data_IF_331689429495
#
_entry.id   IF_331689429495
#
_cell.length_a   1.000
_cell.length_b   1.000
_cell.length_c   1.000
_cell.angle_alpha   90.00
_cell.angle_beta   90.00
_cell.angle_gamma   90.00
#
_symmetry.space_group_name_H-M   'P 1'
#
loop_
_entity.id
_entity.type
_entity.pdbx_description
1 polymer ?
#
# COMPACT_ATOMS: atom_id res chain seq x y z
N UNK A 1 16.78 -7.06 1.71
CA UNK A 1 15.67 -6.47 0.66
C UNK A 1 15.29 -6.85 -0.58
N UNK A 2 16.04 -6.36 -1.73
CA UNK A 2 15.82 -6.68 -3.32
C UNK A 2 15.75 -7.78 -3.06
N UNK A 3 16.44 -8.85 -2.98
CA UNK A 3 16.57 -10.27 -2.66
C UNK A 3 15.31 -10.99 -2.46
N UNK A 4 14.87 -10.46 -1.24
CA UNK A 4 13.66 -10.68 -0.19
C UNK A 4 12.58 -10.37 -1.19
N UNK A 5 12.25 -9.06 -1.81
CA UNK A 5 11.23 -8.63 -2.68
C UNK A 5 10.94 -9.29 -3.46
N UNK A 6 12.08 -9.84 -4.91
CA UNK A 6 12.16 -10.56 -5.95
C UNK A 6 11.36 -12.14 -5.10
N UNK A 7 11.59 -12.35 -4.48
CA UNK A 7 11.42 -14.08 -3.96
C UNK A 7 9.33 -14.17 -3.83
N UNK A 8 8.76 -12.80 -3.93
CA UNK A 8 7.59 -12.58 -3.49
C UNK A 8 6.71 -12.28 -5.47
N UNK A 9 7.99 -11.78 -6.13
CA UNK A 9 7.07 -11.38 -7.65
C UNK A 9 5.97 -12.07 -8.57
N UNK A 10 6.02 -13.51 -8.34
CA UNK A 10 5.21 -14.56 -9.01
C UNK A 10 3.66 -13.85 -8.24
N UNK A 11 3.59 -13.64 -7.07
CA UNK A 11 2.51 -12.81 -6.74
C UNK A 11 1.66 -12.23 -7.82
N UNK A 12 2.49 -11.10 -8.22
CA UNK A 12 2.16 -10.32 -9.03
C UNK A 12 0.89 -10.75 -10.33
N UNK A 13 1.51 -11.62 -10.45
CA UNK A 13 1.27 -12.81 -11.99
C UNK A 13 0.01 -12.96 -12.20
N UNK A 14 -0.73 -12.86 -10.83
CA UNK A 14 -2.26 -12.61 -10.35
C UNK A 14 -2.99 -11.62 -11.56
N UNK A 15 -2.02 -10.30 -11.05
CA UNK A 15 -3.09 -9.76 -11.64
C UNK A 15 -3.27 -9.24 -13.32
N UNK A 16 -4.75 -9.89 -13.30
CA UNK A 16 -4.68 -9.48 -14.66
C UNK A 16 -5.78 -8.84 -15.09
N UNK A 17 -6.21 -7.87 -14.90
CA UNK A 17 -7.30 -7.15 -14.84
C UNK A 17 -7.11 -5.84 -14.26
N UNK A 18 -6.14 -4.64 -15.28
CA UNK A 18 -5.75 -3.42 -14.20
C UNK A 18 -6.37 -2.64 -13.87
N UNK A 19 -6.48 -1.88 -13.03
CA UNK A 19 -7.92 -0.82 -12.72
C UNK A 19 -6.94 0.35 -12.42
N UNK A 20 -7.74 1.55 -12.26
CA UNK A 20 -7.01 2.65 -12.23
C UNK A 20 -6.63 2.68 -10.02
N UNK A 21 -5.26 3.01 -9.93
CA UNK A 21 -4.78 3.02 -8.65
C UNK A 21 -3.96 4.60 -8.37
N UNK A 22 -4.58 4.93 -7.22
CA UNK A 22 -4.29 6.25 -6.95
C UNK A 22 -3.14 6.42 -5.91
N UNK A 23 -2.43 5.39 -5.10
CA UNK A 23 -1.52 5.42 -4.38
C UNK A 23 -0.84 6.32 -3.80
N UNK A 24 -1.71 6.98 -3.56
CA UNK A 24 -1.45 7.85 -2.53
C UNK A 24 -2.95 8.74 -1.31
N UNK A 25 -3.86 7.39 -1.11
CA UNK A 25 -5.13 7.66 -0.41
C UNK A 25 -5.16 7.82 1.10
N UNK A 26 -3.91 8.62 1.37
CA UNK A 26 -4.10 9.38 2.86
C UNK A 26 -5.20 10.44 3.27
N UNK A 27 -5.96 10.81 3.89
CA UNK A 27 -7.09 11.40 4.16
C UNK A 27 -6.82 12.89 4.21
N UNK A 28 -5.55 13.54 3.60
CA UNK A 28 -5.03 15.02 2.93
C UNK A 28 -6.23 14.74 1.68
N UNK A 29 -5.48 13.99 0.79
CA UNK A 29 -5.68 13.49 -0.59
C UNK A 29 -7.84 13.07 -0.56
N UNK A 30 -8.21 13.09 0.20
CA UNK A 30 -9.70 12.71 0.01
C UNK A 30 -10.43 14.05 0.08
N UNK A 31 -11.03 14.26 -0.88
CA UNK A 31 -12.36 15.75 -0.60
C UNK A 31 -13.51 15.10 -0.09
N UNK A 32 -14.28 15.46 1.06
CA UNK A 32 -15.25 15.34 1.43
C UNK A 32 -16.42 16.25 0.96
N UNK A 33 -17.73 15.62 0.49
CA UNK A 33 -18.72 17.05 0.44
C UNK A 33 -19.95 16.41 1.28
N UNK A 34 -20.35 17.51 1.66
CA UNK A 34 -21.60 17.88 3.04
C UNK A 34 -22.42 18.56 2.17
N UNK A 35 -22.51 18.60 0.97
CA UNK A 35 -23.68 19.63 0.60
C UNK A 35 -24.85 18.69 0.56
N UNK A 36 -25.88 19.27 0.83
CA UNK A 36 -27.39 18.31 0.65
C UNK A 36 -27.72 17.76 2.63
N UNK A 37 -26.28 17.54 3.42
CA UNK A 37 -26.99 17.16 4.48
C UNK A 37 -26.35 15.58 4.51
N UNK A 38 -26.07 15.02 3.47
CA UNK A 38 -25.46 13.96 3.63
C UNK A 38 -23.73 14.12 3.58
N UNK A 39 -22.97 13.02 3.82
CA UNK A 39 -21.22 12.93 3.98
C UNK A 39 -21.25 12.14 2.54
N UNK A 40 -20.51 12.30 1.71
CA UNK A 40 -19.42 11.48 0.87
C UNK A 40 -18.93 11.74 0.54
N UNK A 41 -18.07 11.34 -0.48
CA UNK A 41 -16.45 11.39 -1.31
C UNK A 41 -17.25 12.27 -2.25
N UNK A 42 -16.78 13.48 -2.38
CA UNK A 42 -16.95 14.35 -3.20
C UNK A 42 -15.42 14.72 -4.11
N UNK A 43 -14.24 14.16 -4.39
CA UNK A 43 -13.34 14.01 -5.62
C UNK A 43 -11.77 13.23 -4.40
N UNK A 44 -11.00 12.95 -5.66
CA UNK A 44 -9.70 12.48 -4.96
C UNK A 44 -9.01 13.71 -5.82
N UNK A 45 -7.23 14.00 -5.10
CA UNK A 45 -6.63 14.84 -5.67
C UNK A 45 -5.08 14.14 -5.42
N UNK A 46 -3.93 14.57 -6.17
CA UNK A 46 -2.80 14.14 -5.85
C UNK A 46 -2.48 13.57 -6.66
N UNK A 47 -2.59 13.31 -7.41
CA UNK A 47 -2.64 11.98 -8.39
C UNK A 47 -1.14 11.21 -9.24
N UNK A 48 -0.43 12.31 -8.77
CA UNK A 48 0.51 12.47 -9.05
C UNK A 48 1.67 10.83 -9.67
N UNK A 49 1.18 9.70 -8.78
CA UNK A 49 1.84 8.29 -8.56
C UNK A 49 0.77 7.54 -8.97
N UNK A 50 -0.77 7.99 -9.44
CA UNK A 50 -1.53 6.86 -10.38
C UNK A 50 -0.90 6.12 -11.33
N UNK A 51 -1.41 4.90 -11.13
CA UNK A 51 -0.71 3.97 -12.26
C UNK A 51 -2.20 2.98 -12.90
N UNK A 52 -2.06 2.50 -13.86
CA UNK A 52 -3.21 1.38 -14.06
C UNK A 52 -2.37 0.06 -13.63
N UNK A 53 -2.94 -0.95 -12.65
CA UNK A 53 -2.32 -2.29 -11.73
C UNK A 53 -3.32 -2.47 -10.99
N UNK A 54 -2.85 -3.26 -9.79
CA UNK A 54 -3.61 -4.27 -8.60
C UNK A 54 -4.22 -3.10 -7.85
N UNK A 55 -5.99 -2.54 -7.77
CA UNK A 55 -6.64 -2.19 -6.97
C UNK A 55 -6.03 -2.59 -5.25
N UNK A 56 -5.37 -3.70 -4.92
CA UNK A 56 -5.19 -3.36 -3.79
C UNK A 56 -3.84 -3.44 -3.45
N UNK A 57 -3.34 -2.30 -4.56
CA UNK A 57 -2.10 -1.04 -3.80
C UNK A 57 -2.88 0.27 -3.10
N UNK A 58 -3.70 0.48 -3.74
CA UNK A 58 -4.45 1.67 -2.68
C UNK A 58 -4.74 1.52 -1.35
N UNK A 59 -4.45 0.20 -1.11
CA UNK A 59 -4.94 0.18 0.87
C UNK A 59 -3.97 0.18 1.71
N UNK A 60 -2.62 -0.06 0.96
CA UNK A 60 -1.45 0.45 1.50
C UNK A 60 -1.05 1.99 1.96
N UNK A 61 -2.25 2.73 0.87
CA UNK A 61 -1.65 4.28 1.60
C UNK A 61 -3.21 4.62 2.32
N UNK A 62 -4.17 4.27 1.85
CA UNK A 62 -5.29 4.17 3.57
C UNK A 62 -5.07 3.91 4.71
N UNK A 63 -4.31 2.59 4.71
CA UNK A 63 -4.01 1.81 5.64
C UNK A 63 -2.75 2.30 6.08
N UNK A 64 -1.89 3.77 5.75
CA UNK A 64 -0.44 4.56 6.40
C UNK A 64 0.10 3.73 7.53
N UNK A 65 1.46 3.17 7.18
CA UNK A 65 2.03 2.35 8.98
C UNK A 65 0.89 1.49 9.45
N UNK A 66 -0.24 1.51 9.35
CA UNK A 66 -1.38 0.24 10.04
C UNK A 66 -1.39 -1.25 8.82
N UNK A 67 -2.87 -1.80 9.19
CA UNK A 67 -3.19 -3.05 8.71
C UNK A 67 -4.31 -3.06 8.17
N UNK A 68 -4.81 -2.25 6.68
CA UNK A 68 -5.96 -2.75 6.46
C UNK A 68 -6.74 -3.45 6.43
N UNK A 69 -6.09 -4.84 6.99
CA UNK A 69 -6.85 -6.09 7.30
C UNK A 69 -7.95 -5.65 8.45
N UNK A 70 -7.72 -4.69 9.50
CA UNK A 70 -8.42 -4.26 10.80
C UNK A 70 -9.01 -3.26 10.67
N UNK A 71 -9.49 -2.59 9.16
CA UNK A 71 -10.60 -1.99 9.14
C UNK A 71 -11.54 -2.30 8.45
N UNK A 72 -12.85 -3.03 9.10
CA UNK A 72 -14.11 -3.49 9.11
C UNK A 72 -14.45 -2.47 8.43
N UNK A 73 -14.66 -1.73 8.52
CA UNK A 73 -15.58 -0.69 8.15
C UNK A 73 -15.55 -0.37 6.48
N UNK A 74 -14.06 -0.12 6.51
CA UNK A 74 -13.27 0.20 5.40
C UNK A 74 -13.89 -1.07 3.87
N UNK A 75 -13.49 -2.18 4.83
CA UNK A 75 -13.52 -3.57 3.88
C UNK A 75 -15.23 -3.54 3.48
N UNK A 76 -16.05 -3.55 4.01
CA UNK A 76 -17.17 -3.87 4.18
C UNK A 76 -17.73 -2.76 3.44
N UNK A 77 -18.01 -1.58 3.46
CA UNK A 77 -18.11 -0.61 2.56
C UNK A 77 -17.64 -0.85 0.88
N UNK A 78 -16.14 -1.03 0.90
CA UNK A 78 -15.35 -1.35 -0.62
C UNK A 78 -16.30 -2.36 -1.00
N UNK A 79 -16.30 -3.73 -0.70
CA UNK A 79 -17.13 -4.44 -0.56
C UNK A 79 -18.46 -4.44 -1.22
N UNK A 80 -19.38 -3.91 -0.06
CA UNK A 80 -20.52 -3.39 -0.94
C UNK A 80 -20.53 -2.66 -2.10
N UNK A 81 -19.71 -1.62 -2.49
CA UNK A 81 -19.76 -0.86 -3.61
C UNK A 81 -18.80 -1.67 -4.73
N UNK A 82 -18.86 -3.22 -4.81
CA UNK A 82 -18.73 -4.21 -5.59
C UNK A 82 -17.42 -4.58 -5.28
N UNK A 83 -16.47 -3.68 -4.72
CA UNK A 83 -15.01 -4.16 -4.59
C UNK A 83 -14.48 -5.33 -3.87
N UNK A 84 -13.36 -6.06 -4.74
CA UNK A 84 -13.05 -7.39 -4.08
C UNK A 84 -11.52 -7.20 -2.59
N UNK A 85 -11.84 -7.43 -1.63
CA UNK A 85 -10.93 -7.33 -0.84
C UNK A 85 -10.41 -9.09 0.01
N UNK A 86 -10.06 -9.76 -0.86
CA UNK A 86 -9.36 -10.63 -0.10
C UNK A 86 -8.14 -10.82 0.46
N UNK A 87 -7.50 -11.85 1.22
CA UNK A 87 -5.78 -12.06 1.71
C UNK A 87 -5.80 -13.18 2.11
N UNK A 88 -5.65 -13.94 0.61
CA UNK A 88 -5.29 -15.16 0.58
C UNK A 88 -3.80 -14.52 0.60
N UNK A 89 -2.92 -16.01 0.39
CA UNK A 89 -1.60 -15.80 0.69
C UNK A 89 -0.72 -14.72 -0.81
N UNK A 90 -1.46 -14.77 -1.45
CA UNK A 90 -0.60 -13.94 -2.69
C UNK A 90 -1.09 -12.62 -2.47
N UNK A 91 -2.03 -12.01 -2.36
CA UNK A 91 -2.28 -10.86 -1.90
C UNK A 91 -1.97 -10.23 -0.93
N UNK A 92 -1.61 -11.14 0.22
CA UNK A 92 -1.15 -10.88 1.22
C UNK A 92 0.62 -10.71 0.99
N UNK A 93 1.01 -11.30 -0.03
CA UNK A 93 2.50 -10.84 -0.33
C UNK A 93 2.24 -10.02 -1.54
N UNK A 94 1.41 -9.54 -2.01
CA UNK A 94 1.66 -8.20 -3.16
C UNK A 94 1.01 -6.85 -2.23
N UNK A 95 0.64 -7.21 -0.96
CA UNK A 95 0.49 -6.13 0.46
C UNK A 95 1.39 -5.82 0.77
N UNK A 96 2.23 -6.71 0.68
CA UNK A 96 3.55 -6.89 1.26
C UNK A 96 4.52 -5.84 0.34
N UNK A 97 4.42 -6.46 -0.49
CA UNK A 97 5.51 -5.69 -2.15
C UNK A 97 4.60 -4.18 -1.96
N UNK A 98 3.93 -3.76 -1.94
CA UNK A 98 3.33 -2.31 -2.08
C UNK A 98 3.56 -1.66 -1.13
N UNK A 99 3.37 -2.28 -0.01
CA UNK A 99 3.91 -1.47 1.53
C UNK A 99 5.64 -0.94 1.28
N UNK A 100 6.29 -2.09 1.24
CA UNK A 100 7.53 -1.98 1.01
C UNK A 100 8.28 -1.10 -0.24
N UNK A 101 7.22 -0.99 -1.17
CA UNK A 101 7.34 0.21 -2.00
C UNK A 101 6.83 1.52 -1.73
N UNK A 102 6.04 1.59 -0.72
CA UNK A 102 5.78 2.87 -0.18
C UNK A 102 6.75 3.23 0.69
N UNK A 103 6.87 2.50 1.54
CA UNK A 103 8.03 3.24 2.40
C UNK A 103 9.47 3.19 1.84
N UNK A 104 9.60 2.42 0.89
CA UNK A 104 10.99 3.16 0.47
C UNK A 104 11.11 4.23 -0.29
N UNK A 105 9.29 4.88 -0.90
CA UNK A 105 9.27 5.88 -1.52
C UNK A 105 9.61 7.16 -0.32
N UNK A 106 8.74 6.76 0.92
CA UNK A 106 8.85 8.00 1.98
C UNK A 106 9.71 8.09 2.27
N UNK A 107 11.01 6.99 2.85
CA UNK A 107 12.56 6.91 3.52
C UNK A 107 13.32 7.94 2.10
N UNK A 108 12.98 7.39 0.93
CA UNK A 108 13.69 8.25 -0.47
C UNK A 108 13.76 9.78 -0.81
N UNK A 109 11.91 10.19 -0.31
CA UNK A 109 11.77 10.96 -0.72
C UNK A 109 12.06 12.50 0.42
N UNK A 110 12.57 12.17 1.05
CA UNK A 110 13.08 13.15 2.70
C UNK A 110 14.08 13.85 1.86
N UNK A 111 15.10 13.64 0.73
CA UNK A 111 16.13 14.22 0.17
C UNK A 111 15.59 15.36 -0.55
N UNK A 112 14.15 14.93 -1.68
CA UNK A 112 14.36 16.02 -2.73
C UNK A 112 13.13 16.72 -2.15
N UNK A 113 12.41 16.53 -1.08
CA UNK A 113 11.33 17.56 -0.48
C UNK A 113 12.39 18.57 0.42
N UNK A 114 13.96 18.24 0.78
CA UNK A 114 14.38 18.70 1.36
C UNK A 114 14.22 18.72 2.92
N UNK A 115 13.11 17.84 3.36
CA UNK A 115 12.36 17.21 4.54
C UNK A 115 13.74 18.23 5.68
N UNK A 116 13.29 18.65 6.88
CA UNK A 116 13.86 19.22 7.80
C UNK A 116 14.13 18.08 8.71
N UNK A 117 14.93 18.03 10.01
CA UNK A 117 15.60 17.19 10.60
C UNK A 117 14.44 16.56 11.56
N UNK A 118 13.57 17.38 12.29
CA UNK A 118 12.28 16.55 12.57
C UNK A 118 12.14 15.35 11.74
N UNK A 119 11.31 15.73 10.74
CA UNK A 119 10.77 15.36 10.10
C UNK A 119 11.50 13.68 9.24
N UNK A 120 12.79 13.66 8.85
CA UNK A 120 14.01 12.86 8.71
C UNK A 120 13.93 12.00 9.59
N UNK A 121 13.31 12.23 10.63
CA UNK A 121 14.03 11.37 12.11
C UNK A 121 12.72 10.51 12.71
N UNK A 122 11.22 11.90 12.46
CA UNK A 122 10.01 11.18 12.25
C UNK A 122 10.11 9.80 11.25
N UNK A 123 10.30 9.98 9.89
CA UNK A 123 10.30 8.86 8.98
C UNK A 123 11.18 7.72 8.97
N UNK A 124 12.31 8.48 9.80
CA UNK A 124 13.17 7.07 9.66
C UNK A 124 13.03 6.24 11.11
N UNK A 125 12.52 6.92 12.12
CA UNK A 125 12.03 5.78 13.45
C UNK A 125 10.22 5.06 13.45
N UNK A 126 9.48 5.90 12.73
CA UNK A 126 7.97 5.17 12.09
C UNK A 126 8.13 4.59 11.10
N UNK A 127 8.80 4.86 9.92
CA UNK A 127 8.77 4.36 8.59
C UNK A 127 9.56 2.76 8.37
N UNK A 128 10.75 2.86 8.86
CA UNK A 128 11.81 2.02 8.98
C UNK A 128 11.79 0.45 9.06
N UNK A 129 11.01 0.80 10.21
CA UNK A 129 10.21 -0.47 11.02
C UNK A 129 9.70 -1.39 10.45
N UNK A 130 9.03 -0.58 9.89
CA UNK A 130 7.53 -0.67 8.75
C UNK A 130 7.81 -1.66 7.57
N UNK A 131 8.88 -1.17 7.25
CA UNK A 131 9.85 -1.65 5.64
C UNK A 131 10.34 -3.36 6.12
N UNK A 132 11.10 -3.12 7.23
CA UNK A 132 11.09 -4.50 7.99
C UNK A 132 10.65 -5.57 8.08
N UNK A 133 9.51 -4.87 8.75
CA UNK A 133 8.08 -5.84 8.79
C UNK A 133 7.33 -6.38 7.72
N UNK A 134 7.44 -5.72 6.68
CA UNK A 134 6.73 -5.89 5.22
C UNK A 134 7.86 -6.87 4.40
N UNK A 135 9.06 -6.78 4.84
CA UNK A 135 9.66 -7.65 4.23
C UNK A 135 10.17 -9.10 4.93
N UNK A 136 10.15 -8.67 6.34
CA UNK A 136 9.95 -10.21 6.76
C UNK A 136 8.55 -11.24 6.66
N UNK A 137 7.74 -10.13 6.42
CA UNK A 137 6.35 -11.24 5.98
C UNK A 137 6.70 -11.41 4.52
N UNK A 138 7.30 -11.48 3.98
CA UNK A 138 7.80 -11.73 2.38
C UNK A 138 8.17 -13.16 2.59
N UNK A 139 9.47 -12.63 3.56
CA UNK A 139 10.56 -13.95 3.77
C UNK A 139 9.30 -15.29 4.24
N UNK A 140 8.97 -14.49 5.30
CA UNK A 140 7.95 -15.96 6.09
C UNK A 140 6.86 -16.69 5.05
N UNK A 141 6.57 -15.78 4.42
CA UNK A 141 5.46 -16.25 3.23
C UNK A 141 5.39 -16.73 2.27
N UNK A 142 7.09 -16.16 1.51
CA UNK A 142 7.48 -16.84 -0.22
C UNK A 142 7.60 -18.51 -0.13
N UNK A 143 7.74 -19.15 -0.98
CA UNK A 143 7.70 -20.53 -1.01
C UNK A 143 9.07 -20.66 -1.21
N UNK A 144 9.68 -21.50 -0.51
CA UNK A 144 11.08 -21.80 -1.34
C UNK A 144 11.49 -21.92 -1.96
N UNK A 145 12.44 -21.41 -3.10
CA UNK A 145 12.69 -21.51 -4.59
C UNK A 145 13.31 -22.99 -5.04
N UNK A 146 12.37 -23.57 -6.05
CA UNK A 146 13.11 -24.91 -6.85
C UNK A 146 13.98 -24.31 -7.34
N UNK A 147 15.06 -24.92 -6.99
CA UNK A 147 16.84 -25.11 -8.07
C UNK A 147 17.69 -24.70 -7.14
N UNK A 148 17.98 -24.78 -5.54
CA UNK A 148 19.34 -25.13 -4.95
C UNK A 148 19.05 -26.13 -4.98
N UNK A 149 19.73 -27.33 -5.88
CA UNK A 149 20.82 -27.93 -6.12
C UNK A 149 22.33 -27.47 -6.97
#
# INVERSE_FOLDING_TARGET
MARTAASAFGALDEVTDPRLVHFDLWRGNILVDRTGGEVRIGGLIDGERMFWGDPLADFVSLALLGDIRKDEEFLAGYREAGGRARFDTAARLRLALYRAYLYLIMLTETVPHEAGEEQRRWVRESVAPKLVAALDEIAEAAPARPGAC
#
